data_IF_710994138913
#
_entry.id   IF_710994138913
#
_cell.length_a   1.000
_cell.length_b   1.000
_cell.length_c   1.000
_cell.angle_alpha   90.00
_cell.angle_beta   90.00
_cell.angle_gamma   90.00
#
_symmetry.space_group_name_H-M   'P 1'
#
loop_
_entity.id
_entity.type
_entity.pdbx_description
1 polymer ?
#
# COMPACT_ATOMS: atom_id res chain seq x y z
N UNK A 1 1.64 27.79 -7.32
CA UNK A 1 1.85 27.66 -5.52
C UNK A 1 2.86 26.58 -5.96
N UNK A 2 4.00 26.43 -4.73
CA UNK A 2 5.17 25.87 -4.72
C UNK A 2 4.95 25.05 -3.46
N UNK A 3 5.26 23.81 -4.00
CA UNK A 3 5.04 22.70 -2.86
C UNK A 3 6.26 21.69 -2.97
N UNK A 4 7.03 21.61 -1.64
CA UNK A 4 8.31 20.68 -1.49
C UNK A 4 7.68 19.27 -1.09
N UNK A 5 7.76 18.35 -1.87
CA UNK A 5 7.84 16.89 -1.06
C UNK A 5 9.30 16.46 -0.51
N UNK A 6 9.41 16.60 0.50
CA UNK A 6 10.39 15.63 1.94
C UNK A 6 10.34 14.57 1.68
N UNK A 7 11.26 13.79 1.11
CA UNK A 7 11.47 12.20 1.21
C UNK A 7 12.47 12.20 2.04
N UNK A 8 12.56 10.63 2.34
CA UNK A 8 13.87 10.09 3.34
C UNK A 8 15.42 9.97 2.40
N UNK A 9 16.59 9.70 2.76
CA UNK A 9 17.18 9.22 2.28
C UNK A 9 16.81 8.01 1.21
N UNK A 10 17.42 8.00 -0.12
CA UNK A 10 16.57 6.62 -0.96
C UNK A 10 17.46 5.64 -0.30
N UNK A 11 16.67 4.51 -0.73
CA UNK A 11 17.47 3.18 0.18
C UNK A 11 16.70 2.60 -1.05
N UNK A 12 17.18 0.83 -0.99
CA UNK A 12 16.49 -0.27 -1.45
C UNK A 12 15.06 -0.22 -1.82
N UNK A 13 14.25 -0.10 -1.08
CA UNK A 13 13.11 -0.30 -0.71
C UNK A 13 12.46 1.28 -1.35
N UNK A 14 11.47 1.30 -2.06
CA UNK A 14 11.38 2.80 -2.92
C UNK A 14 9.72 3.03 -3.24
N UNK A 15 8.97 1.85 -2.61
CA UNK A 15 7.02 1.84 -2.58
C UNK A 15 6.85 3.19 -2.52
N UNK A 16 7.32 4.12 -1.14
CA UNK A 16 7.17 5.24 -1.05
C UNK A 16 6.75 6.63 -2.45
N UNK A 17 8.15 6.53 -2.59
CA UNK A 17 8.69 7.12 -3.40
C UNK A 17 8.43 7.04 -4.71
N UNK A 18 7.99 5.91 -5.12
CA UNK A 18 7.47 5.77 -6.53
C UNK A 18 5.76 6.26 -6.48
N UNK A 19 4.88 5.96 -5.31
CA UNK A 19 3.66 5.93 -5.17
C UNK A 19 3.38 8.12 -5.50
N UNK A 20 4.31 8.56 -4.79
CA UNK A 20 4.40 9.85 -5.25
C UNK A 20 4.89 10.30 -6.68
N UNK A 21 5.76 9.54 -7.19
CA UNK A 21 6.23 9.88 -8.81
C UNK A 21 5.22 9.55 -9.89
N UNK A 22 4.43 9.08 -9.10
CA UNK A 22 2.89 9.17 -10.10
C UNK A 22 1.89 10.15 -9.96
N UNK A 23 1.91 10.70 -8.54
CA UNK A 23 1.22 12.06 -7.44
C UNK A 23 1.33 13.17 -8.14
N UNK A 24 2.75 13.33 -8.31
CA UNK A 24 3.62 14.82 -8.54
C UNK A 24 3.28 15.38 -9.58
N UNK A 25 3.23 14.89 -10.73
CA UNK A 25 3.04 14.94 -11.90
C UNK A 25 1.61 15.59 -12.41
N UNK A 26 0.39 14.86 -11.68
CA UNK A 26 -0.44 15.40 -11.74
C UNK A 26 -0.87 16.72 -10.97
N UNK A 27 -0.41 16.58 -9.77
CA UNK A 27 -0.20 17.86 -8.93
C UNK A 27 0.37 19.15 -9.65
N UNK A 28 1.39 18.79 -10.53
CA UNK A 28 1.67 20.27 -11.18
C UNK A 28 0.96 20.48 -12.36
N UNK A 29 0.24 19.22 -12.92
CA UNK A 29 -0.71 19.73 -13.86
C UNK A 29 -2.15 20.43 -13.19
N UNK A 30 -2.26 20.82 -11.79
CA UNK A 30 -3.49 21.09 -11.26
C UNK A 30 -3.17 22.92 -11.10
N UNK A 31 -1.49 23.03 -11.63
CA UNK A 31 -1.31 24.53 -11.37
C UNK A 31 -0.24 24.86 -10.30
N UNK A 32 0.34 23.75 -9.93
CA UNK A 32 1.61 23.74 -8.38
C UNK A 32 2.66 24.27 -9.11
N UNK A 33 3.49 24.24 -8.67
CA UNK A 33 5.08 24.05 -8.89
C UNK A 33 5.56 23.20 -7.79
N UNK A 34 6.32 21.90 -8.12
CA UNK A 34 6.55 20.84 -7.08
C UNK A 34 8.07 20.61 -7.30
N UNK A 35 8.69 20.16 -6.38
CA UNK A 35 10.42 20.14 -5.85
C UNK A 35 10.05 18.46 -5.15
N UNK A 36 10.86 17.80 -5.58
CA UNK A 36 11.15 16.62 -4.66
C UNK A 36 12.57 16.71 -3.95
N UNK A 37 12.42 16.66 -3.19
CA UNK A 37 13.73 16.61 -2.12
C UNK A 37 14.04 15.87 -0.81
N UNK A 38 14.97 14.93 -1.76
CA UNK A 38 15.25 13.83 -0.73
C UNK A 38 16.53 14.10 0.26
N UNK A 39 16.11 13.59 1.53
CA UNK A 39 17.52 13.76 2.49
C UNK A 39 18.68 12.79 2.44
N UNK A 40 19.70 14.01 2.21
CA UNK A 40 20.96 13.76 2.01
C UNK A 40 21.67 12.84 3.19
N UNK A 41 21.62 12.86 4.17
CA UNK A 41 21.63 12.31 5.31
C UNK A 41 21.93 10.98 5.83
N UNK A 42 22.27 10.32 6.75
CA UNK A 42 21.80 8.79 7.45
C UNK A 42 21.35 9.41 9.07
N UNK A 43 20.35 8.68 9.64
CA UNK A 43 19.66 8.87 10.21
C UNK A 43 20.27 8.27 11.82
N UNK A 44 21.74 9.45 12.03
CA UNK A 44 22.53 9.24 12.62
C UNK A 44 22.69 10.81 13.71
N UNK A 45 23.09 11.34 14.81
CA UNK A 45 22.72 12.22 15.39
C UNK A 45 22.82 13.37 14.90
N UNK A 46 24.34 13.53 14.44
CA UNK A 46 24.92 14.52 13.16
C UNK A 46 23.92 14.30 11.93
N UNK A 47 23.65 13.17 11.28
CA UNK A 47 22.67 13.11 10.01
C UNK A 47 21.21 13.50 10.27
N UNK A 48 20.75 13.42 11.32
CA UNK A 48 19.40 14.51 11.90
C UNK A 48 19.60 15.74 12.12
N UNK A 49 20.54 16.45 12.75
CA UNK A 49 20.46 17.97 12.38
C UNK A 49 21.03 18.40 11.44
N UNK A 50 22.13 17.90 10.61
CA UNK A 50 22.54 18.32 9.23
C UNK A 50 20.90 18.47 8.32
N UNK A 51 20.03 16.85 8.96
CA UNK A 51 18.89 16.85 7.79
C UNK A 51 17.74 18.39 8.56
N UNK A 52 17.67 18.66 9.35
CA UNK A 52 17.11 19.66 9.68
C UNK A 52 17.47 20.65 9.57
N UNK A 53 18.70 21.09 9.08
CA UNK A 53 18.82 22.84 8.72
C UNK A 53 18.72 22.46 7.47
N UNK A 54 18.92 21.34 6.45
CA UNK A 54 19.20 21.08 4.92
C UNK A 54 17.28 21.18 4.88
N UNK A 55 16.90 20.87 5.14
CA UNK A 55 15.36 20.55 5.15
C UNK A 55 14.53 22.31 5.29
N UNK A 56 15.09 22.61 6.50
CA UNK A 56 14.89 23.85 6.60
C UNK A 56 15.37 25.01 5.54
N UNK A 57 16.42 25.06 4.95
CA UNK A 57 17.13 25.86 4.07
C UNK A 57 16.23 25.98 2.67
N UNK A 58 15.48 24.46 2.81
CA UNK A 58 14.21 24.23 1.09
C UNK A 58 12.92 24.46 1.69
N UNK A 59 12.53 25.45 1.93
CA UNK A 59 11.13 26.30 2.18
C UNK A 59 10.60 26.39 1.30
N UNK A 60 9.42 25.99 1.17
CA UNK A 60 8.13 26.59 -0.44
C UNK A 60 7.08 26.95 0.79
N UNK A 61 6.35 26.96 -0.41
CA UNK A 61 4.79 27.68 0.32
C UNK A 61 4.18 26.42 1.11
N UNK A 62 4.35 25.44 0.61
CA UNK A 62 3.44 24.23 1.54
C UNK A 62 4.98 23.19 1.16
N UNK A 63 5.27 22.20 2.40
CA UNK A 63 5.96 21.72 2.79
C UNK A 63 5.63 20.15 3.25
N UNK A 64 5.68 19.14 2.08
CA UNK A 64 5.07 17.41 2.24
C UNK A 64 5.71 16.53 2.79
N UNK A 65 6.11 16.37 4.02
CA UNK A 65 6.66 15.28 4.22
C UNK A 65 6.00 13.58 3.49
N UNK A 66 6.49 13.26 3.01
CA UNK A 66 5.96 11.85 2.44
C UNK A 66 6.74 10.64 3.51
N UNK A 67 7.95 10.60 3.38
CA UNK A 67 8.43 9.73 4.01
C UNK A 67 8.46 9.46 5.24
N UNK A 68 9.30 8.02 5.85
CA UNK A 68 9.70 7.80 7.20
C UNK A 68 10.30 8.80 7.79
N UNK A 69 10.25 9.76 7.95
CA UNK A 69 11.34 10.83 8.32
C UNK A 69 10.00 12.24 9.31
N UNK A 70 9.16 11.60 9.75
CA UNK A 70 8.12 12.16 10.53
C UNK A 70 8.42 13.31 11.78
N UNK A 71 9.77 12.49 12.06
CA UNK A 71 10.42 13.82 13.45
C UNK A 71 10.94 15.02 12.84
N UNK A 72 10.64 15.04 11.56
CA UNK A 72 11.65 16.66 10.41
C UNK A 72 9.71 17.51 10.75
N UNK A 73 8.85 17.13 11.18
CA UNK A 73 7.77 17.68 11.49
C UNK A 73 7.88 18.93 12.55
N UNK A 74 8.89 18.35 13.62
CA UNK A 74 8.85 18.95 14.89
C UNK A 74 9.36 20.56 14.50
N UNK A 75 10.40 20.71 13.71
CA UNK A 75 11.22 21.36 13.55
C UNK A 75 10.59 22.62 11.48
N UNK A 76 9.44 21.81 11.71
CA UNK A 76 8.82 23.11 10.12
C UNK A 76 8.35 23.56 11.07
N UNK A 77 7.32 24.45 9.87
CA UNK A 77 6.28 25.45 10.04
C UNK A 77 4.93 24.70 10.86
N UNK A 78 4.38 24.52 11.45
CA UNK A 78 2.93 23.67 11.46
C UNK A 78 1.56 24.21 10.61
N UNK A 79 1.91 25.56 10.35
CA UNK A 79 0.90 25.80 9.27
C UNK A 79 0.72 25.47 8.03
N UNK A 80 2.01 25.46 7.24
CA UNK A 80 2.56 25.09 5.83
C UNK A 80 3.34 23.64 5.57
N UNK A 81 2.97 22.79 6.63
CA UNK A 81 3.57 21.45 6.41
C UNK A 81 2.22 20.54 6.47
N UNK A 82 2.56 19.50 5.52
CA UNK A 82 1.64 18.39 6.37
C UNK A 82 2.15 17.46 5.85
N UNK A 83 2.06 16.18 7.02
CA UNK A 83 3.27 14.90 6.84
C UNK A 83 1.85 13.82 6.62
N UNK A 84 2.19 12.93 5.85
CA UNK A 84 1.43 11.64 5.47
C UNK A 84 2.05 10.24 6.24
N UNK A 85 1.17 9.94 6.91
CA UNK A 85 1.28 8.70 7.61
C UNK A 85 1.20 7.68 7.11
N UNK A 86 2.04 6.49 6.31
CA UNK A 86 1.51 5.19 5.97
C UNK A 86 1.38 4.14 6.82
N UNK A 87 1.56 4.11 8.18
CA UNK A 87 1.30 2.91 8.96
C UNK A 87 1.96 3.37 10.25
N UNK A 88 1.30 2.18 11.45
CA UNK A 88 2.19 2.50 12.90
C UNK A 88 2.71 1.06 12.68
N UNK A 89 3.48 0.51 11.86
CA UNK A 89 4.19 -0.95 12.31
C UNK A 89 5.39 -1.10 13.01
N UNK A 90 6.00 0.00 12.81
CA UNK A 90 7.25 0.53 13.80
C UNK A 90 6.51 0.40 15.33
N UNK A 91 5.33 0.78 15.54
CA UNK A 91 4.99 0.66 17.00
C UNK A 91 4.11 -1.49 17.97
N UNK A 92 4.23 -2.10 16.88
CA UNK A 92 4.01 -3.15 16.82
C UNK A 92 5.28 -3.90 16.90
N UNK A 93 6.15 -3.80 15.92
CA UNK A 93 7.47 -4.70 15.51
C UNK A 93 8.36 -4.02 16.33
N UNK A 94 8.97 -2.63 17.48
CA UNK A 94 9.93 -2.76 18.16
C UNK A 94 9.39 -2.85 19.90
N UNK A 95 10.37 -2.93 20.79
CA UNK A 95 10.16 -2.91 22.04
C UNK A 95 10.58 -1.98 22.84
N UNK A 96 10.95 -2.13 24.26
CA UNK A 96 11.11 -1.35 25.17
C UNK A 96 11.41 0.25 24.55
N UNK A 97 12.83 0.86 25.08
CA UNK A 97 13.58 2.24 24.44
C UNK A 97 12.99 2.41 23.06
N UNK A 98 13.22 1.52 21.74
CA UNK A 98 13.23 1.56 20.56
C UNK A 98 11.88 2.28 20.63
N UNK A 99 10.89 1.25 20.79
CA UNK A 99 9.11 1.63 20.51
C UNK A 99 9.13 2.97 21.51
N UNK A 100 9.34 3.41 22.71
CA UNK A 100 8.93 4.42 23.51
C UNK A 100 9.84 6.01 22.45
N UNK A 101 10.87 5.82 21.89
CA UNK A 101 11.64 6.99 21.00
C UNK A 101 11.01 6.76 19.86
N UNK A 102 10.58 5.69 18.77
CA UNK A 102 9.03 6.05 17.83
C UNK A 102 7.71 6.12 18.24
N UNK A 103 7.76 6.03 19.51
CA UNK A 103 6.09 6.94 19.93
C UNK A 103 6.68 8.11 19.77
N UNK A 104 7.38 8.55 20.56
CA UNK A 104 7.65 10.37 20.75
C UNK A 104 7.91 10.53 19.49
N UNK A 105 8.70 10.48 18.51
CA UNK A 105 9.40 10.96 17.45
C UNK A 105 8.46 11.10 16.17
N UNK A 106 8.50 9.84 15.81
CA UNK A 106 7.54 9.66 14.90
C UNK A 106 6.42 9.67 14.84
N UNK A 107 5.34 9.54 16.08
CA UNK A 107 4.19 9.38 16.31
C UNK A 107 3.59 11.01 16.90
N UNK A 108 3.67 11.05 18.53
CA UNK A 108 3.30 11.95 19.20
C UNK A 108 3.61 13.68 18.93
N UNK A 109 4.67 13.37 18.77
CA UNK A 109 5.64 15.29 18.27
C UNK A 109 5.33 15.55 17.11
N UNK A 110 5.34 14.69 16.31
CA UNK A 110 4.92 15.07 14.54
C UNK A 110 3.52 15.94 15.21
N UNK A 111 2.50 14.86 15.09
CA UNK A 111 1.09 14.81 15.08
C UNK A 111 0.71 16.06 16.50
N UNK A 112 1.43 16.48 17.38
CA UNK A 112 1.18 17.24 18.23
C UNK A 112 1.85 18.76 17.61
N UNK A 113 2.47 18.34 17.06
CA UNK A 113 3.22 19.77 16.65
C UNK A 113 2.44 20.45 15.15
N UNK A 114 2.18 19.47 14.05
CA UNK A 114 1.36 19.54 13.07
C UNK A 114 0.08 20.02 13.21
N UNK A 115 -0.84 20.96 11.81
CA UNK A 115 -1.82 21.34 11.99
C UNK A 115 -3.04 20.26 10.84
N UNK A 116 -1.90 19.56 10.07
CA UNK A 116 -2.24 18.82 8.87
C UNK A 116 -1.48 17.92 8.92
N UNK A 117 -2.15 16.57 8.79
CA UNK A 117 -2.06 15.34 8.80
C UNK A 117 -2.84 14.41 8.00
N UNK A 118 -2.14 13.32 7.16
CA UNK A 118 -3.03 12.47 5.88
C UNK A 118 -2.45 11.31 6.64
N UNK A 119 -3.33 10.20 5.88
CA UNK A 119 -3.22 8.67 6.20
C UNK A 119 -3.63 8.13 5.21
N UNK A 120 -2.89 6.73 5.05
CA UNK A 120 -3.36 6.32 3.27
C UNK A 120 -4.65 5.58 3.35
N UNK A 121 -5.71 5.28 4.64
CA UNK A 121 -6.76 4.67 5.40
C UNK A 121 -7.26 4.86 6.54
N UNK A 122 -8.67 4.63 6.35
CA UNK A 122 -9.45 5.09 7.65
C UNK A 122 -8.74 4.08 8.67
N UNK A 123 -8.15 2.71 8.03
CA UNK A 123 -7.58 1.98 9.22
C UNK A 123 -6.42 2.62 10.53
N UNK A 124 -5.64 3.21 9.19
CA UNK A 124 -4.13 3.76 9.98
C UNK A 124 -4.97 5.32 10.46
N UNK A 125 -6.03 5.77 10.32
CA UNK A 125 -6.54 7.16 11.09
C UNK A 125 -7.15 6.49 12.31
N UNK A 126 -7.40 5.30 12.45
CA UNK A 126 -8.02 5.06 13.73
C UNK A 126 -7.37 4.76 14.40
N UNK A 127 -6.05 3.75 14.74
CA UNK A 127 -5.39 3.81 14.90
C UNK A 127 -4.59 4.81 15.58
N UNK A 128 -4.20 5.85 14.92
CA UNK A 128 -3.65 7.13 15.12
C UNK A 128 -4.75 7.80 16.21
N UNK A 129 -6.66 7.64 15.71
CA UNK A 129 -7.12 8.08 16.78
C UNK A 129 -6.92 7.51 18.44
N UNK A 130 -6.80 6.10 18.27
CA UNK A 130 -7.47 5.01 19.29
C UNK A 130 -5.79 5.56 20.22
N UNK A 131 -4.88 5.84 19.72
CA UNK A 131 -3.65 6.53 20.71
C UNK A 131 -3.93 8.11 21.37
N UNK A 132 -4.64 8.62 20.13
CA UNK A 132 -3.94 9.96 20.36
C UNK A 132 -5.59 10.59 19.75
N UNK A 133 -6.71 10.36 21.16
CA UNK A 133 -8.09 10.98 20.51
C UNK A 133 -8.47 12.25 19.91
N UNK A 134 -7.30 13.50 20.67
CA UNK A 134 -7.26 14.59 20.93
C UNK A 134 -6.96 15.08 19.04
N UNK A 135 -6.21 14.19 17.97
CA UNK A 135 -5.73 14.60 16.92
C UNK A 135 -6.74 14.06 15.95
N UNK A 136 -7.35 13.76 16.15
CA UNK A 136 -8.60 12.91 15.20
C UNK A 136 -8.86 14.30 13.97
N UNK A 137 -8.96 15.42 14.62
CA UNK A 137 -9.99 16.72 13.40
C UNK A 137 -8.58 17.14 12.95
N UNK A 138 -7.41 16.44 13.22
CA UNK A 138 -6.35 16.90 12.07
C UNK A 138 -6.12 16.36 11.30
N UNK A 139 -6.24 14.78 11.12
CA UNK A 139 -6.15 13.55 10.33
C UNK A 139 -7.36 13.65 8.90
N UNK A 140 -6.74 13.82 7.99
CA UNK A 140 -7.84 13.47 6.67
C UNK A 140 -7.41 12.77 5.79
N UNK A 141 -8.28 11.50 5.61
CA UNK A 141 -7.62 10.34 4.66
C UNK A 141 -7.34 10.74 3.13
N UNK A 142 -6.26 9.95 2.77
CA UNK A 142 -5.46 10.08 1.79
C UNK A 142 -5.23 9.08 1.10
N UNK A 143 -5.86 8.38 0.08
CA UNK A 143 -5.57 6.68 -0.16
C UNK A 143 -4.32 6.82 -1.35
N UNK A 144 -3.71 5.67 -1.22
CA UNK A 144 -2.63 5.48 -1.94
C UNK A 144 -3.52 5.64 -3.78
N UNK A 145 -2.71 5.95 -5.07
CA UNK A 145 -2.83 5.89 -6.18
C UNK A 145 -2.52 4.30 -6.25
N UNK A 146 -3.23 3.86 -7.24
CA UNK A 146 -2.70 2.77 -8.23
C UNK A 146 -1.36 3.31 -9.24
N UNK A 147 -0.20 2.85 -8.84
CA UNK A 147 1.31 2.76 -9.05
C UNK A 147 1.23 2.02 -10.54
N UNK A 148 0.31 1.66 -11.27
CA UNK A 148 0.37 0.32 -12.57
C UNK A 148 -0.54 0.86 -13.45
N UNK A 149 0.34 0.93 -14.72
CA UNK A 149 -0.11 1.36 -15.93
C UNK A 149 -0.31 -0.11 -16.47
N UNK A 150 -1.89 -0.44 -16.49
CA UNK A 150 -2.68 -1.20 -17.46
C UNK A 150 -2.56 -1.10 -18.57
N UNK A 151 -1.30 -2.42 -19.41
CA UNK A 151 -1.21 -2.46 -20.53
C UNK A 151 -2.20 -3.34 -20.79
N UNK A 152 -3.49 -2.95 -22.17
CA UNK A 152 -4.42 -3.73 -22.54
C UNK A 152 -3.53 -4.92 -23.00
N UNK A 153 -3.28 -6.56 -22.94
CA UNK A 153 -2.96 -7.60 -23.23
C UNK A 153 -4.33 -8.86 -23.17
N UNK A 154 -4.18 -9.29 -24.38
CA UNK A 154 -5.36 -10.52 -24.93
C UNK A 154 -4.77 -11.10 -23.46
N UNK A 155 -6.13 -11.46 -23.03
CA UNK A 155 -5.43 -12.67 -21.95
C UNK A 155 -5.77 -13.95 -22.91
N UNK A 156 -4.84 -14.82 -22.82
CA UNK A 156 -4.91 -16.14 -22.97
C UNK A 156 -5.26 -17.19 -21.89
N UNK A 157 -6.46 -17.30 -22.64
CA UNK A 157 -6.64 -18.75 -21.49
C UNK A 157 -6.24 -19.91 -21.44
N UNK A 158 -6.19 -20.03 -19.94
CA UNK A 158 -5.47 -20.88 -18.97
C UNK A 158 -6.16 -22.33 -18.75
N UNK A 159 -6.02 -23.51 -19.34
CA UNK A 159 -6.35 -24.82 -18.87
C UNK A 159 -6.13 -25.06 -17.93
N UNK A 160 -5.58 -24.47 -16.93
CA UNK A 160 -5.23 -24.72 -15.28
C UNK A 160 -5.46 -23.29 -14.90
N UNK A 161 -6.15 -23.23 -13.82
CA UNK A 161 -6.51 -21.24 -13.01
C UNK A 161 -5.11 -21.65 -12.28
N UNK A 162 -4.69 -20.08 -12.98
CA UNK A 162 -3.38 -19.66 -12.55
C UNK A 162 -3.56 -18.41 -11.25
N UNK A 163 -3.50 -19.14 -9.75
CA UNK A 163 -3.81 -17.83 -8.88
C UNK A 163 -2.32 -17.34 -8.71
N UNK A 164 -2.30 -16.03 -8.34
CA UNK A 164 -1.37 -15.19 -7.98
C UNK A 164 -1.61 -14.82 -6.41
N UNK A 165 -0.19 -14.91 -5.70
CA UNK A 165 -0.22 -14.58 -4.17
C UNK A 165 1.13 -13.62 -4.13
N UNK A 166 1.33 -12.32 -4.03
CA UNK A 166 2.10 -11.83 -4.00
C UNK A 166 2.16 -11.19 -2.00
N UNK A 167 3.60 -11.23 -1.77
CA UNK A 167 4.03 -11.02 -0.42
C UNK A 167 4.48 -12.58 0.43
N UNK A 168 5.31 -13.25 1.12
CA UNK A 168 5.09 -13.99 1.85
C UNK A 168 5.46 -13.83 3.23
N UNK A 169 5.17 -12.86 3.78
CA UNK A 169 5.45 -12.50 5.14
C UNK A 169 4.82 -12.63 6.24
N UNK A 170 4.41 -13.12 7.03
CA UNK A 170 3.13 -13.73 7.89
C UNK A 170 2.05 -13.23 7.89
N UNK A 171 2.33 -12.29 7.96
CA UNK A 171 0.99 -10.76 7.44
C UNK A 171 0.14 -11.25 5.98
N UNK A 172 1.02 -12.06 5.61
CA UNK A 172 -0.07 -12.46 3.96
C UNK A 172 -0.75 -13.42 4.25
N UNK A 173 -0.55 -14.47 5.24
CA UNK A 173 -1.68 -15.53 5.24
C UNK A 173 -1.60 -16.66 4.63
N UNK A 174 -0.10 -16.86 3.89
CA UNK A 174 -0.17 -17.76 2.67
C UNK A 174 -0.34 -19.21 2.41
N UNK A 175 -0.19 -19.88 4.25
CA UNK A 175 -0.38 -21.10 4.79
C UNK A 175 -1.79 -21.11 4.81
N UNK A 176 -2.52 -20.58 5.00
CA UNK A 176 -4.10 -20.56 4.78
C UNK A 176 -4.35 -20.77 3.61
N UNK A 177 -3.88 -20.12 2.51
CA UNK A 177 -4.38 -20.36 1.34
C UNK A 177 -4.19 -21.66 0.87
N UNK A 178 -2.57 -22.07 1.10
CA UNK A 178 -2.12 -23.61 0.92
C UNK A 178 -2.49 -24.26 0.95
N UNK A 179 -3.39 -23.98 2.15
CA UNK A 179 -4.63 -25.01 2.99
C UNK A 179 -5.72 -25.16 2.12
N UNK A 180 -6.12 -24.16 1.44
CA UNK A 180 -7.31 -23.76 1.04
C UNK A 180 -7.49 -24.58 -0.25
N UNK A 181 -6.07 -24.91 -1.15
CA UNK A 181 -6.01 -25.28 -2.86
C UNK A 181 -5.42 -26.28 -2.66
N UNK A 182 -5.00 -26.92 -2.07
CA UNK A 182 -4.17 -28.50 -2.16
C UNK A 182 -4.80 -29.37 -2.68
N UNK A 183 -6.26 -29.69 -2.51
CA UNK A 183 -6.93 -30.81 -3.28
C UNK A 183 -7.98 -29.55 -4.79
N UNK A 184 -7.63 -28.87 -5.32
CA UNK A 184 -7.85 -27.83 -6.43
C UNK A 184 -7.24 -28.32 -7.92
N UNK A 185 -6.95 -28.04 -8.82
CA UNK A 185 -6.09 -27.86 -10.10
C UNK A 185 -6.32 -27.41 -10.30
N UNK A 186 -5.53 -26.10 -9.44
CA UNK A 186 -4.91 -24.60 -9.36
C UNK A 186 -3.14 -25.08 -9.59
N UNK A 187 -2.90 -23.57 -10.43
CA UNK A 187 -1.32 -23.69 -10.21
C UNK A 187 -1.04 -22.26 -9.16
N UNK A 188 0.13 -22.49 -8.53
CA UNK A 188 0.68 -20.83 -7.91
C UNK A 188 2.12 -20.51 -8.13
N UNK A 189 1.38 -18.89 -8.60
CA UNK A 189 2.79 -18.15 -8.96
C UNK A 189 2.52 -17.22 -7.56
N UNK A 190 3.88 -17.39 -7.00
CA UNK A 190 4.42 -16.84 -5.61
C UNK A 190 5.32 -16.09 -5.94
N UNK A 191 5.31 -14.74 -5.63
CA UNK A 191 6.36 -12.93 -5.70
C UNK A 191 6.27 -13.16 -4.05
N UNK A 192 7.70 -13.34 -4.14
CA UNK A 192 8.29 -13.21 -2.83
C UNK A 192 9.47 -14.22 -2.57
N UNK A 193 9.96 -14.56 -1.55
CA UNK A 193 11.30 -15.61 -0.64
C UNK A 193 10.27 -16.19 0.12
N UNK A 194 9.76 -17.66 0.02
CA UNK A 194 9.33 -18.60 0.45
C UNK A 194 10.66 -19.09 1.67
N UNK A 195 9.86 -19.14 2.67
CA UNK A 195 10.80 -20.08 4.38
C UNK A 195 10.94 -21.05 3.73
N UNK A 196 11.62 -22.18 4.41
CA UNK A 196 12.02 -23.51 4.73
C UNK A 196 10.59 -24.70 4.91
N UNK A 197 9.59 -23.65 5.56
CA UNK A 197 8.32 -24.67 6.00
C UNK A 197 7.31 -24.29 4.62
N UNK A 198 7.18 -23.22 4.49
CA UNK A 198 6.34 -22.97 2.94
C UNK A 198 6.74 -23.95 1.59
N UNK A 199 8.01 -23.85 1.82
CA UNK A 199 8.46 -24.59 0.63
C UNK A 199 8.35 -26.52 0.64
N UNK A 200 8.19 -26.56 2.06
CA UNK A 200 8.27 -28.12 2.49
C UNK A 200 6.79 -28.44 2.12
N UNK A 201 6.02 -27.49 2.71
CA UNK A 201 4.40 -27.48 2.69
C UNK A 201 3.56 -27.90 1.41
N UNK A 202 4.32 -27.00 0.45
CA UNK A 202 3.89 -26.94 -1.33
C UNK A 202 4.32 -28.08 -1.67
N UNK A 203 5.73 -28.61 -1.53
CA UNK A 203 5.79 -30.17 -1.84
C UNK A 203 5.12 -31.44 -1.21
N UNK A 204 5.09 -31.54 0.00
CA UNK A 204 4.61 -32.38 0.87
C UNK A 204 3.08 -33.13 0.21
N UNK A 205 2.44 -31.62 -0.52
CA UNK A 205 1.37 -31.49 -0.69
C UNK A 205 0.71 -32.05 -2.16
N UNK A 206 1.93 -31.99 -2.80
CA UNK A 206 2.31 -31.52 -4.70
C UNK A 206 1.43 -30.84 -4.97
N UNK A 207 1.68 -29.47 -4.27
CA UNK A 207 0.98 -28.25 -5.23
C UNK A 207 2.07 -27.61 -6.10
N UNK A 208 1.77 -28.09 -7.18
CA UNK A 208 2.10 -26.83 -8.33
C UNK A 208 2.79 -25.57 -8.23
N UNK A 209 3.53 -25.01 -8.30
CA UNK A 209 4.07 -23.38 -8.21
C UNK A 209 4.56 -22.96 -8.75
N UNK A 210 5.14 -22.41 -9.19
CA UNK A 210 6.24 -20.91 -9.61
C UNK A 210 6.55 -20.07 -8.49
N UNK A 211 8.01 -20.17 -7.62
CA UNK A 211 8.26 -18.90 -7.05
C UNK A 211 9.36 -17.79 -7.68
N UNK A 212 9.12 -16.30 -7.45
CA UNK A 212 9.89 -15.42 -8.43
C UNK A 212 9.96 -14.44 -6.94
N UNK A 213 11.52 -13.95 -7.08
CA UNK A 213 11.92 -13.58 -6.08
C UNK A 213 12.93 -12.49 -7.09
N UNK A 214 12.60 -11.52 -6.50
CA UNK A 214 13.50 -10.03 -6.86
C UNK A 214 13.00 -9.74 -8.22
N UNK A 215 11.92 -9.81 -8.93
CA UNK A 215 11.67 -9.53 -10.12
C UNK A 215 11.08 -7.88 -10.34
N UNK A 216 11.34 -7.49 -11.53
CA UNK A 216 11.24 -6.22 -11.77
C UNK A 216 9.88 -5.68 -11.99
N UNK A 217 9.46 -4.61 -12.31
CA UNK A 217 7.98 -4.37 -11.82
C UNK A 217 7.20 -5.05 -13.60
N UNK A 218 7.93 -4.29 -14.14
CA UNK A 218 7.21 -5.15 -15.68
C UNK A 218 7.00 -6.66 -15.81
N UNK A 219 7.88 -7.83 -14.95
CA UNK A 219 7.89 -8.86 -14.65
C UNK A 219 6.61 -9.16 -14.07
N UNK A 220 6.22 -8.10 -12.54
CA UNK A 220 5.33 -8.32 -11.70
C UNK A 220 4.09 -7.80 -12.88
N UNK A 221 4.16 -7.24 -13.36
CA UNK A 221 2.69 -6.83 -14.33
C UNK A 221 2.48 -7.91 -15.16
N UNK A 222 3.85 -8.48 -15.72
CA UNK A 222 3.22 -9.53 -16.79
C UNK A 222 2.84 -11.03 -15.59
N UNK A 223 3.20 -10.89 -14.86
CA UNK A 223 2.70 -12.11 -13.62
C UNK A 223 1.08 -11.58 -13.76
N UNK A 224 0.99 -10.70 -12.94
CA UNK A 224 -0.64 -10.11 -12.92
C UNK A 224 -1.38 -10.46 -14.70
N UNK A 225 -0.95 -10.28 -15.42
CA UNK A 225 -2.20 -10.59 -17.11
C UNK A 225 -2.06 -11.88 -16.97
N UNK A 226 -0.85 -12.71 -16.65
CA UNK A 226 -0.75 -14.14 -16.82
C UNK A 226 -1.60 -14.96 -15.54
N UNK A 227 -2.33 -14.05 -14.60
CA UNK A 227 -3.34 -14.56 -13.15
C UNK A 227 -4.54 -14.47 -13.47
N UNK A 228 -5.11 -15.73 -13.05
CA UNK A 228 -6.85 -15.49 -13.35
C UNK A 228 -7.37 -15.04 -11.90
N UNK A 229 -6.98 -15.33 -11.12
CA UNK A 229 -6.90 -14.76 -9.48
C UNK A 229 -5.82 -14.32 -8.70
N UNK A 230 -6.29 -12.95 -8.51
CA UNK A 230 -5.64 -12.97 -7.16
C UNK A 230 -5.80 -13.37 -5.72
N UNK A 231 -5.36 -14.49 -4.87
CA UNK A 231 -5.84 -14.87 -3.70
C UNK A 231 -5.05 -13.99 -2.27
N UNK A 232 -5.27 -13.22 -1.69
CA UNK A 232 -4.65 -11.76 -1.04
C UNK A 232 -5.53 -11.89 0.43
N UNK A 233 -5.64 -13.21 1.25
CA UNK A 233 -6.25 -12.96 2.48
C UNK A 233 -5.68 -12.25 3.47
N UNK A 234 -4.67 -11.23 3.44
CA UNK A 234 -4.05 -10.75 4.47
C UNK A 234 -4.32 -10.31 5.93
N UNK A 235 -4.09 -10.73 6.75
CA UNK A 235 -4.02 -10.92 8.18
C UNK A 235 -3.86 -9.13 8.76
N UNK A 236 -2.99 -8.03 7.97
CA UNK A 236 -3.08 -7.07 8.67
C UNK A 236 -2.26 -6.20 7.33
N UNK A 237 -2.95 -4.98 6.76
CA UNK A 237 -2.11 -4.50 5.90
C UNK A 237 -2.30 -2.78 6.02
N UNK A 238 -1.26 -2.26 5.25
CA UNK A 238 -1.22 -0.28 5.47
C UNK A 238 -2.46 0.31 4.32
N UNK A 239 -2.42 -0.25 3.33
CA UNK A 239 -3.44 -0.12 1.97
C UNK A 239 -3.91 -1.70 1.42
N UNK A 240 -3.15 -2.03 1.02
CA UNK A 240 -3.33 -3.07 -0.13
C UNK A 240 -2.95 -3.21 -1.55
N UNK A 241 -2.21 -2.23 -1.91
CA UNK A 241 -1.98 -2.09 -3.59
C UNK A 241 -2.15 -3.43 -4.36
N UNK A 242 -1.51 -4.43 -3.91
CA UNK A 242 -2.07 -5.59 -5.06
C UNK A 242 -3.77 -5.86 -5.41
N UNK A 243 -4.62 -5.36 -4.93
CA UNK A 243 -5.95 -5.55 -4.71
C UNK A 243 -5.73 -5.11 -6.09
N UNK A 244 -5.60 -3.59 -5.92
CA UNK A 244 -6.04 -2.66 -7.48
C UNK A 244 -4.82 -2.99 -8.51
N UNK A 245 -3.63 -3.20 -8.27
CA UNK A 245 -2.71 -3.75 -9.20
C UNK A 245 -3.73 -5.20 -10.07
N UNK A 246 -4.29 -5.87 -9.16
CA UNK A 246 -4.98 -7.27 -9.78
C UNK A 246 -6.23 -6.63 -10.73
N UNK A 247 -6.93 -5.81 -9.59
CA UNK A 247 -8.24 -5.40 -10.80
C UNK A 247 -7.99 -4.28 -12.02
N UNK A 248 -6.76 -3.47 -12.02
CA UNK A 248 -6.55 -2.80 -12.94
C UNK A 248 -5.57 -3.67 -14.26
N UNK A 249 -5.25 -5.10 -14.07
CA UNK A 249 -4.93 -6.29 -14.82
C UNK A 249 -6.08 -6.94 -15.36
N UNK A 250 -7.17 -6.74 -15.10
CA UNK A 250 -8.57 -7.64 -15.43
C UNK A 250 -8.28 -8.80 -14.55
N UNK A 251 -8.14 -9.10 -13.64
CA UNK A 251 -7.35 -10.47 -12.18
C UNK A 251 -8.44 -10.42 -11.52
N UNK A 252 -9.28 -11.33 -11.20
CA UNK A 252 -10.06 -11.51 -10.22
C UNK A 252 -9.55 -11.63 -8.50
N UNK A 253 -10.43 -10.64 -7.83
CA UNK A 253 -9.66 -10.88 -6.31
C UNK A 253 -10.69 -11.19 -5.28
N UNK A 254 -9.64 -12.56 -4.25
CA UNK A 254 -10.01 -12.50 -2.94
C UNK A 254 -9.44 -12.03 -2.11
N UNK A 255 -9.95 -11.14 -1.15
CA UNK A 255 -9.55 -10.52 -0.37
C UNK A 255 -10.23 -10.86 1.23
N UNK A 256 -8.85 -10.41 2.25
CA UNK A 256 -9.63 -10.52 3.68
C UNK A 256 -11.13 -9.69 3.71
N UNK A 257 -12.00 -9.89 4.33
CA UNK A 257 -12.99 -8.94 4.92
C UNK A 257 -12.94 -8.36 6.47
N UNK A 258 -11.24 -7.19 6.20
CA UNK A 258 -11.03 -6.61 7.18
C UNK A 258 -10.58 -5.14 6.43
N UNK A 259 -10.41 -4.36 7.19
CA UNK A 259 -9.75 -2.90 7.04
C UNK A 259 -8.86 -3.40 6.89
N UNK A 260 -7.84 -2.33 5.92
CA UNK A 260 -8.32 -1.47 4.91
C UNK A 260 -8.58 -2.36 3.64
N UNK A 261 -8.33 -3.62 3.46
CA UNK A 261 -8.53 -4.52 2.53
C UNK A 261 -9.79 -4.44 1.75
N UNK A 262 -10.89 -4.46 2.41
CA UNK A 262 -12.63 -4.52 2.05
C UNK A 262 -12.45 -3.47 1.50
N UNK A 263 -12.27 -2.09 2.07
CA UNK A 263 -12.56 -0.55 1.41
C UNK A 263 -11.64 -0.37 0.37
N UNK A 264 -10.64 -1.10 -0.01
CA UNK A 264 -9.70 -0.70 -1.05
C UNK A 264 -10.08 -1.59 -2.22
N UNK A 265 -10.77 -2.75 -1.86
CA UNK A 265 -11.40 -4.04 -3.20
C UNK A 265 -12.86 -3.09 -3.49
N UNK A 266 -13.42 -2.71 -2.98
CA UNK A 266 -14.98 -1.80 -3.32
C UNK A 266 -15.48 -3.06 -3.31
N UNK A 267 -16.14 -2.72 -4.45
CA UNK A 267 -17.20 -4.12 -4.72
C UNK A 267 -16.27 -5.27 -5.95
N UNK A 268 -15.29 -4.97 -6.25
CA UNK A 268 -14.42 -6.08 -7.27
C UNK A 268 -13.87 -6.97 -6.74
N UNK A 269 -14.46 -7.72 -5.47
CA UNK A 269 -13.59 -8.82 -4.82
C UNK A 269 -14.52 -9.67 -4.34
N UNK A 270 -14.14 -10.87 -4.24
CA UNK A 270 -14.83 -11.50 -2.79
C UNK A 270 -14.28 -11.55 -1.68
N UNK A 271 -15.30 -10.86 -0.60
CA UNK A 271 -14.56 -10.84 0.68
C UNK A 271 -14.38 -11.92 1.92
N UNK A 272 -13.43 -12.94 2.10
CA UNK A 272 -13.34 -13.87 3.07
C UNK A 272 -12.86 -13.68 4.54
N UNK A 273 -13.30 -14.14 5.53
CA UNK A 273 -12.17 -14.19 6.32
C UNK A 273 -11.18 -15.47 6.20
N UNK A 274 -9.64 -14.63 6.61
CA UNK A 274 -8.56 -14.73 6.33
C UNK A 274 -8.49 -16.28 6.97
N UNK A 275 -8.87 -16.09 8.26
CA UNK A 275 -8.79 -17.67 8.68
C UNK A 275 -9.25 -18.63 8.22
N UNK A 276 -10.40 -18.45 7.92
CA UNK A 276 -11.35 -19.41 7.38
C UNK A 276 -10.63 -20.25 5.81
N UNK A 277 -10.29 -21.40 5.55
CA UNK A 277 -9.75 -22.29 4.75
C UNK A 277 -10.67 -22.38 3.66
N UNK A 278 -11.96 -22.86 4.14
CA UNK A 278 -13.06 -23.16 3.36
C UNK A 278 -13.64 -22.32 2.39
N UNK A 279 -13.75 -20.92 3.40
CA UNK A 279 -14.25 -20.13 2.93
C UNK A 279 -13.77 -19.44 1.34
N UNK A 280 -12.28 -19.54 1.70
CA UNK A 280 -10.87 -19.01 0.74
C UNK A 280 -11.73 -20.11 -0.36
N UNK A 281 -11.43 -21.15 -0.40
CA UNK A 281 -11.40 -22.72 -1.57
C UNK A 281 -13.11 -22.63 -2.23
N UNK A 282 -14.13 -22.24 -1.36
CA UNK A 282 -15.33 -21.97 -2.49
C UNK A 282 -15.04 -20.82 -2.66
N UNK A 283 -14.53 -19.76 -2.59
CA UNK A 283 -14.38 -18.42 -2.96
C UNK A 283 -13.54 -18.84 -4.88
N UNK A 284 -12.59 -19.37 -4.69
CA UNK A 284 -11.92 -20.17 -5.37
C UNK A 284 -12.84 -21.26 -6.63
N UNK A 285 -13.09 -22.17 -5.91
CA UNK A 285 -14.05 -22.96 -6.85
C UNK A 285 -15.08 -22.20 -7.14
N UNK A 286 -15.65 -21.18 -6.94
CA UNK A 286 -16.62 -20.34 -7.46
C UNK A 286 -16.06 -19.48 -8.77
N UNK A 287 -14.98 -18.93 -8.63
CA UNK A 287 -14.52 -18.35 -9.70
C UNK A 287 -13.84 -19.08 -10.83
N UNK A 288 -13.83 -20.43 -10.53
CA UNK A 288 -13.47 -21.35 -11.43
C UNK A 288 -14.54 -21.97 -12.32
N UNK A 289 -15.63 -21.89 -11.58
CA UNK A 289 -16.89 -22.74 -12.29
C UNK A 289 -18.14 -21.44 -12.59
N UNK A 290 -17.69 -20.32 -12.29
CA UNK A 290 -18.71 -19.20 -12.64
C UNK A 290 -18.30 -18.02 -13.32
N UNK A 291 -18.23 -18.38 -14.77
CA UNK A 291 -17.83 -17.26 -15.71
C UNK A 291 -18.28 -16.09 -15.84
N UNK A 292 -19.39 -16.20 -15.77
CA UNK A 292 -20.57 -15.22 -15.51
C UNK A 292 -20.00 -14.00 -14.59
N UNK A 293 -20.11 -14.39 -13.25
CA UNK A 293 -19.66 -13.89 -11.91
C UNK A 293 -18.39 -13.48 -11.57
N UNK A 294 -17.21 -14.35 -12.71
CA UNK A 294 -15.81 -13.68 -12.73
C UNK A 294 -15.91 -12.54 -13.25
N UNK A 295 -16.48 -12.51 -14.37
CA UNK A 295 -16.69 -11.53 -15.02
C UNK A 295 -17.40 -9.79 -14.64
N UNK A 296 -17.83 -10.37 -14.03
CA UNK A 296 -19.27 -9.48 -13.41
C UNK A 296 -18.04 -8.73 -12.17
N UNK A 297 -17.47 -9.61 -11.87
CA UNK A 297 -16.62 -9.34 -9.78
C UNK A 297 -15.09 -8.39 -10.76
N UNK A 298 -14.73 -8.99 -12.24
CA UNK A 298 -13.49 -7.93 -12.68
C UNK A 298 -14.05 -6.67 -13.17
N UNK A 299 -15.35 -6.50 -13.70
CA UNK A 299 -15.75 -5.57 -14.31
C UNK A 299 -16.24 -4.20 -13.21
N UNK A 300 -16.41 -4.77 -11.70
CA UNK A 300 -16.58 -4.14 -10.73
C UNK A 300 -15.09 -3.65 -10.57
N UNK A 301 -14.27 -4.74 -10.10
CA UNK A 301 -13.05 -3.80 -9.85
C UNK A 301 -12.14 -2.73 -10.68
N UNK A 302 -12.75 -2.90 -12.14
CA UNK A 302 -12.39 -1.78 -13.08
C UNK A 302 -13.00 -0.52 -12.81
N UNK A 303 -14.19 -0.89 -12.47
CA UNK A 303 -14.96 0.70 -11.88
C UNK A 303 -14.24 1.57 -10.83
N UNK A 304 -13.87 0.13 -9.68
CA UNK A 304 -13.19 0.81 -8.63
C UNK A 304 -11.76 1.65 -8.53
N UNK A 305 -11.13 0.93 -9.39
CA UNK A 305 -9.65 1.21 -9.64
C UNK A 305 -9.79 2.94 -10.15
N UNK A 306 -10.69 3.58 -10.45
CA UNK A 306 -11.07 5.02 -11.53
C UNK A 306 -11.29 6.05 -9.89
N UNK A 307 -11.28 5.34 -8.66
CA UNK A 307 -11.39 6.15 -7.28
C UNK A 307 -9.94 5.94 -7.11
N UNK A 308 -8.44 5.66 -7.65
CA UNK A 308 -7.79 5.16 -7.09
C UNK A 308 -6.66 5.61 -7.78
N UNK A 309 -7.26 6.33 -9.55
CA UNK A 309 -6.20 7.06 -9.77
C UNK A 309 -5.33 8.16 -9.65
N UNK A 310 -4.01 8.06 -10.18
CA UNK A 310 -3.22 9.61 -9.53
C UNK A 310 -3.79 10.81 -9.52
N UNK A 311 -4.92 11.20 -10.68
CA UNK A 311 -5.67 11.76 -10.62
C UNK A 311 -6.59 12.46 -9.72
N UNK A 312 -7.25 11.60 -9.25
CA UNK A 312 -8.01 11.64 -8.24
C UNK A 312 -7.31 11.91 -7.02
N UNK A 313 -6.53 10.57 -7.12
CA UNK A 313 -5.43 11.29 -5.55
C UNK A 313 -4.84 12.84 -5.35
N UNK A 314 -4.76 13.36 -6.82
CA UNK A 314 -3.62 14.36 -6.85
C UNK A 314 -4.69 16.04 -6.37
N UNK A 315 -6.01 15.62 -6.98
CA UNK A 315 -7.07 16.34 -6.72
C UNK A 315 -7.32 16.78 -5.02
N UNK A 316 -7.33 15.22 -3.94
CA UNK A 316 -7.50 15.06 -3.28
C UNK A 316 -6.41 15.71 -2.26
N UNK A 317 -5.63 15.67 -2.46
CA UNK A 317 -4.19 16.69 -1.92
C UNK A 317 -4.40 18.26 -2.45
N UNK A 318 -4.89 18.61 -3.91
CA UNK A 318 -4.98 19.78 -3.97
C UNK A 318 -5.72 20.45 -3.17
N UNK A 319 -7.13 19.50 -2.75
CA UNK A 319 -8.15 20.11 -1.76
C UNK A 319 -7.49 20.41 0.03
N UNK A 320 -6.40 19.44 0.25
CA UNK A 320 -6.19 20.06 1.38
C UNK A 320 -5.32 21.08 1.66
N UNK A 321 -4.32 21.10 0.38
CA UNK A 321 -3.63 22.15 -0.08
C UNK A 321 -3.69 23.56 -0.05
N UNK A 322 -5.09 24.06 -0.65
CA UNK A 322 -5.73 24.86 -0.43
C UNK A 322 -6.87 25.03 0.61
N UNK A 323 -6.85 24.31 1.52
CA UNK A 323 -7.61 24.19 2.99
C UNK A 323 -6.53 24.98 3.64
N UNK A 324 -5.08 24.79 4.04
CA UNK A 324 -3.59 25.28 4.97
C UNK A 324 -3.74 26.48 4.08
N UNK A 325 -4.23 27.11 3.31
CA UNK A 325 -3.81 28.46 2.38
C UNK A 325 -4.95 29.56 3.11
N UNK A 326 -6.09 29.09 3.36
CA UNK A 326 -7.23 29.96 4.32
C UNK A 326 -6.89 29.72 5.85
#
# INVERSE_FOLDING_TARGET
>A
MEVNFFNRKLSKSLSIEKLFSFIIPEIDKLGYDTKIINNPYDLNILGVIKSILFFRSKKATINHITGDIHWLAIFLNPKSTVLTIHDLVGLTQLSGLKRWIFYWFWVYLPIKRLNYITTISEKTKKEIVELLPWAEHKITVIENCLTFSAKKVEKIPHEITQILIVGTRVNKNIETTFSAIKDLPVELTIVGELNRKQLKYLKDHNIRFKNKINISEEELQQIYFESDILCFPSLYEGFGLPILEAQASEVAVITSNISPTKEVAGKGAILVNPLDKNEIKKSIELLMNDAEFKKSLINSGLENIKNYSPQMIAKKYSELYKKMMK
#
